data_IF_648924273631
#
_entry.id   IF_648924273631
#
_cell.length_a   1.000
_cell.length_b   1.000
_cell.length_c   1.000
_cell.angle_alpha   90.00
_cell.angle_beta   90.00
_cell.angle_gamma   90.00
#
_symmetry.space_group_name_H-M   'P 1'
#
loop_
_entity.id
_entity.type
_entity.pdbx_description
1 polymer ?
#
# COMPACT_ATOMS: atom_id res chain seq x y z
N UNK A 1 1.15 -38.12 3.24
CA UNK A 1 2.68 -37.89 3.90
C UNK A 1 2.92 -37.31 2.47
N UNK A 2 3.14 -36.36 1.62
CA UNK A 2 3.84 -35.55 0.31
C UNK A 2 3.81 -33.94 0.47
N UNK A 3 3.63 -33.20 1.49
CA UNK A 3 3.16 -32.27 1.16
C UNK A 3 4.68 -31.31 1.92
N UNK A 4 4.97 -32.29 2.51
CA UNK A 4 6.83 -30.70 2.73
C UNK A 4 7.92 -31.25 2.24
N UNK A 5 7.96 -32.22 1.30
CA UNK A 5 8.96 -32.11 0.60
C UNK A 5 8.76 -30.87 -0.91
N UNK A 6 7.96 -30.51 -1.18
CA UNK A 6 7.38 -29.41 -1.80
C UNK A 6 7.64 -28.11 -1.31
N UNK A 7 7.35 -27.81 0.15
CA UNK A 7 7.56 -26.69 0.91
C UNK A 7 8.77 -26.53 1.15
N UNK A 8 9.46 -27.45 0.96
CA UNK A 8 11.40 -27.31 1.20
C UNK A 8 12.22 -27.09 -0.01
N UNK A 9 11.51 -27.75 -1.12
CA UNK A 9 12.30 -27.42 -2.33
C UNK A 9 11.93 -25.47 -2.70
N UNK A 10 10.61 -25.32 -2.60
CA UNK A 10 10.74 -23.56 -3.25
C UNK A 10 11.45 -22.85 -1.87
N UNK A 11 11.65 -23.04 -1.08
CA UNK A 11 12.54 -22.08 -0.06
C UNK A 11 13.97 -22.84 0.11
N UNK A 12 14.95 -23.85 -0.75
CA UNK A 12 16.05 -24.19 -0.70
C UNK A 12 16.54 -23.46 -1.79
N UNK A 13 16.16 -23.35 -3.01
CA UNK A 13 16.51 -22.79 -4.21
C UNK A 13 15.98 -21.12 -4.70
N UNK A 14 16.20 -20.16 -4.16
CA UNK A 14 15.29 -18.79 -4.87
C UNK A 14 16.77 -17.56 -4.96
N UNK A 15 17.76 -18.00 -4.63
CA UNK A 15 18.75 -16.70 -4.88
C UNK A 15 19.19 -16.48 -5.63
N UNK A 16 18.25 -16.49 -6.80
CA UNK A 16 18.71 -15.44 -8.04
C UNK A 16 17.11 -14.55 -8.27
N UNK A 17 15.98 -14.96 -7.90
CA UNK A 17 14.90 -14.66 -8.53
C UNK A 17 13.92 -13.74 -7.58
N UNK A 18 14.37 -13.17 -6.09
CA UNK A 18 14.14 -12.28 -5.49
C UNK A 18 14.95 -10.68 -5.66
N UNK A 19 14.04 -9.67 -4.96
CA UNK A 19 14.96 -8.67 -4.45
C UNK A 19 14.23 -7.79 -3.46
N UNK A 20 15.14 -7.68 -2.86
CA UNK A 20 14.73 -7.25 -1.19
C UNK A 20 15.70 -5.30 -1.05
N UNK A 21 14.77 -4.61 -0.75
CA UNK A 21 15.20 -3.00 -0.75
C UNK A 21 15.06 -2.62 0.52
N UNK A 22 16.31 -2.15 1.09
CA UNK A 22 16.85 -1.65 2.73
C UNK A 22 16.48 -0.37 2.40
N UNK A 23 16.36 0.46 3.69
CA UNK A 23 16.29 1.99 3.96
C UNK A 23 16.97 2.42 3.34
N UNK A 24 18.74 2.25 3.40
CA UNK A 24 19.87 3.25 3.92
C UNK A 24 20.09 2.69 2.32
N UNK A 25 20.97 3.43 1.44
CA UNK A 25 21.44 3.04 -0.44
C UNK A 25 20.41 2.52 -0.71
N UNK A 26 20.30 3.18 -2.10
CA UNK A 26 20.44 2.37 -3.26
C UNK A 26 20.91 0.63 -3.50
N UNK A 27 21.40 0.24 -2.59
CA UNK A 27 21.72 -1.17 -2.54
C UNK A 27 20.11 -2.10 -3.09
N UNK A 28 20.26 -2.38 -3.73
CA UNK A 28 19.45 -3.67 -4.42
C UNK A 28 20.46 -4.93 -3.44
N UNK A 29 19.95 -5.70 -3.27
CA UNK A 29 20.83 -6.68 -2.17
C UNK A 29 20.58 -7.56 -3.12
N UNK A 30 21.04 -7.71 -4.68
CA UNK A 30 21.11 -9.01 -5.43
C UNK A 30 21.80 -10.10 -4.19
N UNK A 31 22.39 -9.78 -2.98
CA UNK A 31 23.06 -10.95 -2.14
C UNK A 31 22.80 -12.04 -2.45
N UNK A 32 24.23 -13.10 -3.29
CA UNK A 32 23.66 -14.39 -3.38
C UNK A 32 23.71 -15.30 -2.55
N UNK A 33 23.22 -15.46 -1.07
CA UNK A 33 23.34 -16.26 -0.19
C UNK A 33 22.14 -16.82 1.16
N UNK A 34 21.19 -15.12 1.07
CA UNK A 34 19.82 -16.00 1.70
C UNK A 34 18.86 -16.36 1.01
N UNK A 35 18.40 -17.38 1.94
CA UNK A 35 17.19 -18.54 1.00
C UNK A 35 15.73 -17.22 1.92
N UNK A 36 14.53 -17.56 1.32
CA UNK A 36 13.32 -17.08 0.76
C UNK A 36 13.04 -17.08 2.64
N UNK A 37 13.54 -18.59 3.05
CA UNK A 37 13.52 -18.47 4.62
C UNK A 37 14.16 -17.46 5.36
N UNK A 38 15.02 -17.29 5.26
CA UNK A 38 15.62 -16.13 5.86
C UNK A 38 15.31 -14.95 6.07
N UNK A 39 14.90 -14.63 4.81
CA UNK A 39 14.31 -13.29 4.83
C UNK A 39 13.05 -13.71 5.68
N UNK A 40 12.53 -14.13 5.20
CA UNK A 40 10.92 -14.34 6.36
C UNK A 40 11.62 -14.05 7.77
N UNK A 41 12.14 -15.09 8.40
CA UNK A 41 12.45 -14.68 9.31
C UNK A 41 13.00 -13.51 9.83
N UNK A 42 13.47 -12.42 9.04
CA UNK A 42 14.29 -11.36 9.25
C UNK A 42 13.19 -10.31 8.98
N UNK A 43 12.45 -10.46 8.34
CA UNK A 43 11.09 -9.35 8.02
C UNK A 43 10.08 -10.00 9.35
N UNK A 44 10.40 -11.28 10.00
CA UNK A 44 9.58 -11.71 11.06
C UNK A 44 9.87 -10.99 12.23
N UNK A 45 11.26 -11.13 12.16
CA UNK A 45 11.89 -10.24 13.69
C UNK A 45 11.85 -8.50 13.82
N UNK A 46 11.57 -8.36 12.18
CA UNK A 46 11.43 -6.46 12.74
C UNK A 46 12.90 -6.23 12.14
N UNK A 47 14.00 -7.02 11.46
CA UNK A 47 15.54 -6.66 11.68
C UNK A 47 15.40 -6.42 10.54
N UNK A 48 16.58 -5.81 10.08
CA UNK A 48 17.87 -5.08 8.79
C UNK A 48 16.78 -3.77 7.92
N UNK A 49 16.11 -3.57 8.50
CA UNK A 49 14.99 -2.46 7.95
C UNK A 49 14.59 -2.32 6.46
N UNK A 50 14.30 -4.05 6.14
CA UNK A 50 13.71 -4.04 4.78
C UNK A 50 12.31 -3.54 4.53
N UNK A 51 12.47 -2.67 3.53
CA UNK A 51 11.54 -1.99 3.06
C UNK A 51 10.75 -2.34 1.98
N UNK A 52 10.84 -3.28 1.35
CA UNK A 52 10.57 -4.10 0.16
C UNK A 52 10.91 -5.56 -0.17
N UNK A 53 10.04 -6.51 -0.39
CA UNK A 53 9.94 -8.08 -0.90
C UNK A 53 9.07 -7.89 -1.92
N UNK A 54 10.41 -8.10 -3.32
CA UNK A 54 9.78 -8.50 -4.59
C UNK A 54 9.65 -9.74 -4.70
N UNK A 55 8.68 -10.54 -5.14
CA UNK A 55 9.47 -11.93 -5.83
C UNK A 55 9.12 -11.96 -7.12
N UNK A 56 8.58 -10.89 -7.71
CA UNK A 56 8.37 -11.31 -9.34
C UNK A 56 9.02 -12.26 -9.79
N UNK A 57 10.09 -12.28 -9.94
CA UNK A 57 11.10 -13.12 -10.83
C UNK A 57 11.33 -14.54 -10.36
N UNK A 58 10.63 -14.73 -9.42
CA UNK A 58 10.40 -16.12 -8.63
C UNK A 58 9.41 -16.81 -9.33
N UNK A 59 8.13 -15.96 -9.53
CA UNK A 59 7.00 -16.93 -10.21
C UNK A 59 7.36 -16.59 -11.82
N UNK A 60 8.74 -15.92 -12.28
CA UNK A 60 8.41 -15.66 -13.55
C UNK A 60 10.04 -17.06 -13.83
N UNK A 61 10.64 -17.17 -13.13
CA UNK A 61 11.28 -18.70 -13.08
C UNK A 61 10.57 -19.75 -12.34
N UNK A 62 9.44 -20.28 -12.41
CA UNK A 62 8.38 -20.98 -12.47
C UNK A 62 8.46 -21.52 -10.80
N UNK A 63 8.74 -20.85 -9.69
CA UNK A 63 9.14 -20.70 -8.69
C UNK A 63 7.95 -20.11 -7.47
N UNK A 64 6.97 -20.55 -7.88
CA UNK A 64 5.55 -20.17 -7.27
C UNK A 64 4.94 -20.55 -5.95
N UNK A 65 5.03 -19.69 -5.17
CA UNK A 65 4.63 -19.77 -3.60
C UNK A 65 3.53 -20.66 -3.04
N UNK A 66 2.54 -20.59 -4.39
CA UNK A 66 1.26 -21.51 -4.16
C UNK A 66 0.30 -21.22 -2.95
N UNK A 67 -0.43 -21.53 -2.55
CA UNK A 67 -1.39 -21.10 -1.40
C UNK A 67 -0.55 -21.10 0.28
N UNK A 68 -0.03 -22.14 -0.05
CA UNK A 68 0.80 -22.29 1.66
C UNK A 68 1.25 -21.12 1.78
N UNK A 69 2.72 -21.20 0.79
CA UNK A 69 3.49 -19.83 0.32
C UNK A 69 2.64 -18.78 0.83
N UNK A 70 1.55 -18.47 0.15
CA UNK A 70 1.13 -16.88 0.19
C UNK A 70 0.68 -17.15 1.49
N UNK A 71 -0.05 -18.41 2.53
CA UNK A 71 -0.31 -18.21 3.65
C UNK A 71 0.99 -17.94 4.70
N UNK A 72 1.79 -18.80 5.14
CA UNK A 72 2.93 -18.06 5.28
C UNK A 72 3.58 -16.70 5.30
N UNK A 73 3.62 -16.10 4.01
CA UNK A 73 3.81 -14.86 3.94
C UNK A 73 3.06 -13.98 4.77
N UNK A 74 1.49 -14.14 4.57
CA UNK A 74 0.55 -13.66 5.32
C UNK A 74 1.03 -13.37 6.65
N UNK A 75 1.11 -14.61 7.24
CA UNK A 75 1.46 -14.80 8.69
C UNK A 75 2.75 -14.28 8.80
N UNK A 76 3.94 -14.05 8.11
CA UNK A 76 5.12 -13.50 8.61
C UNK A 76 4.97 -11.72 8.71
N UNK A 77 3.94 -11.32 7.87
CA UNK A 77 3.78 -10.06 7.87
C UNK A 77 3.45 -9.39 8.90
N UNK A 78 1.99 -10.39 9.22
CA UNK A 78 1.07 -9.91 10.32
C UNK A 78 1.53 -8.40 11.48
N UNK A 79 2.70 -8.87 12.08
CA UNK A 79 3.29 -8.13 12.83
C UNK A 79 4.81 -7.44 12.71
N UNK A 80 4.78 -7.38 11.38
CA UNK A 80 6.08 -6.70 10.58
C UNK A 80 5.83 -4.92 10.33
N UNK A 81 6.79 -4.39 10.49
CA UNK A 81 6.65 -3.00 10.99
C UNK A 81 8.53 -2.05 10.10
N UNK A 82 8.32 -2.95 9.28
CA UNK A 82 9.28 -2.16 8.13
C UNK A 82 8.73 -2.01 6.72
N UNK A 83 8.38 -3.57 6.89
CA UNK A 83 7.96 -3.47 5.15
C UNK A 83 7.15 -2.35 4.62
N UNK A 84 7.34 -2.06 3.52
CA UNK A 84 6.29 -0.82 3.39
C UNK A 84 5.99 -1.14 1.88
N UNK A 85 5.97 -2.40 1.17
CA UNK A 85 5.71 -2.66 -0.03
C UNK A 85 6.12 -4.29 -0.05
N UNK A 86 4.91 -5.01 -0.64
CA UNK A 86 5.34 -6.42 -1.05
C UNK A 86 4.07 -6.99 -1.96
N UNK A 87 5.29 -6.91 -3.22
CA UNK A 87 5.20 -8.00 -4.48
C UNK A 87 5.18 -9.12 -4.54
N UNK A 88 4.03 -10.04 -4.72
CA UNK A 88 3.42 -11.22 -5.15
C UNK A 88 2.86 -11.43 -6.46
N UNK A 89 3.43 -10.66 -7.29
CA UNK A 89 2.71 -10.73 -8.75
C UNK A 89 3.09 -12.66 -9.45
N UNK A 90 1.80 -13.60 -9.53
CA UNK A 90 1.87 -14.43 -10.62
C UNK A 90 2.24 -16.08 -9.71
N UNK A 91 2.04 -15.52 -8.54
CA UNK A 91 2.28 -16.59 -7.63
C UNK A 91 1.45 -17.93 -7.34
N UNK A 92 0.57 -18.18 -7.89
CA UNK A 92 -0.83 -18.81 -7.85
C UNK A 92 -0.99 -19.59 -6.18
N UNK A 93 -1.34 -17.98 -5.46
CA UNK A 93 -1.66 -18.22 -4.04
C UNK A 93 -3.32 -18.72 -3.98
N UNK A 94 -3.98 -17.93 -4.68
CA UNK A 94 -5.05 -18.04 -4.60
C UNK A 94 -6.43 -17.73 -3.52
N UNK A 95 -7.22 -18.07 -3.23
CA UNK A 95 -8.15 -17.31 -1.92
C UNK A 95 -7.88 -17.71 -0.81
N UNK A 96 -6.87 -18.79 -0.66
CA UNK A 96 -5.98 -19.16 0.88
C UNK A 96 -5.33 -18.36 1.11
N UNK A 97 -4.12 -17.69 -0.16
CA UNK A 97 -3.50 -16.82 0.02
C UNK A 97 -3.84 -15.17 0.23
N UNK A 98 -4.85 -14.75 -0.04
CA UNK A 98 -5.99 -14.00 -0.15
C UNK A 98 -6.38 -13.80 1.10
N UNK A 99 -6.69 -14.63 1.92
CA UNK A 99 -7.61 -14.54 3.07
C UNK A 99 -6.40 -14.36 4.01
N UNK A 100 -5.08 -14.64 4.23
CA UNK A 100 -4.19 -14.39 4.64
C UNK A 100 -3.44 -13.28 4.54
N UNK A 101 -3.59 -12.86 3.96
CA UNK A 101 -3.08 -11.13 3.40
C UNK A 101 -3.94 -10.60 3.38
N UNK A 102 -5.65 -10.60 3.88
CA UNK A 102 -6.54 -9.89 4.72
C UNK A 102 -6.20 -9.85 5.80
N UNK A 103 -6.07 -10.99 6.79
CA UNK A 103 -6.31 -11.00 7.62
C UNK A 103 -4.44 -10.22 8.66
N UNK A 104 -3.75 -9.95 7.57
CA UNK A 104 -2.47 -9.66 7.47
C UNK A 104 -2.69 -8.29 7.77
N UNK A 105 -3.70 -7.69 6.57
CA UNK A 105 -4.31 -6.22 6.75
C UNK A 105 -4.79 -5.81 7.88
N UNK A 106 -5.37 -6.70 8.55
CA UNK A 106 -6.40 -6.13 9.40
C UNK A 106 -5.69 -5.65 11.13
N UNK A 107 -4.20 -6.48 10.80
CA UNK A 107 -3.28 -5.91 12.24
C UNK A 107 -1.98 -5.34 11.92
N UNK A 108 -1.52 -5.60 10.29
CA UNK A 108 -0.38 -4.42 9.25
C UNK A 108 -1.03 -3.10 9.08
N UNK A 109 -0.19 -2.40 10.00
CA UNK A 109 -0.34 -0.70 9.71
C UNK A 109 0.70 -0.22 9.38
N UNK A 110 1.61 -0.89 8.17
CA UNK A 110 2.87 -0.31 7.94
C UNK A 110 2.88 -0.58 6.63
N UNK A 111 2.15 -1.30 5.91
CA UNK A 111 2.19 -2.13 4.62
C UNK A 111 1.65 -0.82 3.86
N UNK A 112 2.12 -0.25 2.77
CA UNK A 112 1.47 1.14 1.96
C UNK A 112 1.10 0.13 0.40
N UNK A 113 1.92 -0.96 0.14
CA UNK A 113 1.70 -1.17 -1.54
C UNK A 113 1.83 -2.77 -1.33
N UNK A 114 0.27 -3.30 -1.70
CA UNK A 114 0.43 -4.92 -1.95
C UNK A 114 0.24 -5.27 -3.27
N UNK A 115 1.05 -6.12 -3.68
CA UNK A 115 0.70 -6.05 -5.58
C UNK A 115 0.76 -7.89 -5.46
N UNK A 116 -0.71 -7.85 -6.18
CA UNK A 116 -0.99 -9.83 -6.07
C UNK A 116 -1.73 -9.82 -7.30
N UNK A 117 -1.15 -9.05 -8.26
CA UNK A 117 -1.89 -9.51 -9.67
C UNK A 117 -1.38 -11.15 -10.41
N UNK A 118 -2.17 -11.78 -11.25
CA UNK A 118 -1.99 -12.78 -11.38
C UNK A 118 -1.83 -13.89 -10.64
N UNK A 119 -2.92 -14.08 -9.23
CA UNK A 119 -2.86 -14.73 -7.83
C UNK A 119 -4.06 -16.07 -8.31
N UNK A 120 -4.93 -15.73 -8.85
CA UNK A 120 -6.09 -16.40 -9.74
C UNK A 120 -7.17 -16.18 -8.13
N UNK A 121 -6.82 -15.34 -7.80
CA UNK A 121 -8.13 -14.45 -6.68
C UNK A 121 -9.48 -14.74 -7.24
N UNK A 122 -10.28 -15.12 -6.90
CA UNK A 122 -11.87 -15.01 -7.05
C UNK A 122 -12.09 -13.59 -5.78
N UNK A 123 -13.73 -13.94 -5.80
CA UNK A 123 -14.43 -12.98 -5.30
C UNK A 123 -14.52 -13.50 -3.84
N UNK A 124 -14.25 -14.35 -3.73
CA UNK A 124 -14.10 -14.57 -2.32
C UNK A 124 -13.10 -14.31 -1.74
N UNK A 125 -11.83 -14.77 -2.00
CA UNK A 125 -10.25 -14.14 -1.38
C UNK A 125 -10.37 -12.66 -1.21
N UNK A 126 -10.87 -11.93 -2.62
CA UNK A 126 -10.74 -10.81 -2.36
C UNK A 126 -11.74 -9.55 -1.51
N UNK A 127 -13.26 -10.17 -1.37
CA UNK A 127 -13.69 -10.02 -0.42
C UNK A 127 -13.03 -10.03 1.23
N UNK A 128 -11.98 -11.05 1.61
CA UNK A 128 -11.70 -11.08 3.18
C UNK A 128 -10.61 -9.75 2.74
N UNK A 129 -10.12 -9.21 1.75
CA UNK A 129 -9.23 -7.94 2.07
C UNK A 129 -10.07 -6.71 2.07
N UNK A 130 -10.83 -7.07 1.10
CA UNK A 130 -11.49 -5.65 1.62
C UNK A 130 -12.01 -5.03 2.24
N UNK A 131 -12.64 -6.18 3.55
CA UNK A 131 -13.07 -6.32 4.64
C UNK A 131 -11.88 -5.75 5.56
N UNK A 132 -10.79 -6.01 4.90
CA UNK A 132 -9.46 -5.58 6.03
C UNK A 132 -9.47 -4.22 5.96
N UNK A 133 -9.96 -3.37 4.99
CA UNK A 133 -9.62 -2.22 4.24
C UNK A 133 -10.26 -1.00 4.81
N UNK A 134 -11.86 -1.86 5.19
CA UNK A 134 -12.34 -0.53 6.04
C UNK A 134 -12.07 0.21 7.12
N UNK A 135 -11.64 1.59 6.76
CA UNK A 135 -10.75 2.13 7.69
C UNK A 135 -9.95 2.29 7.86
N UNK A 136 -9.20 1.46 7.07
CA UNK A 136 -7.32 1.16 6.72
C UNK A 136 -6.46 2.55 6.56
N UNK A 137 -5.43 2.68 7.00
CA UNK A 137 -5.06 4.25 6.94
C UNK A 137 -3.80 4.05 6.30
N UNK A 138 -3.00 2.89 5.83
CA UNK A 138 -1.69 2.80 5.36
C UNK A 138 -1.45 2.51 4.11
N UNK A 139 -2.24 1.55 3.96
CA UNK A 139 -2.31 1.02 2.60
C UNK A 139 -2.72 2.04 1.44
N UNK A 140 -1.77 2.30 0.51
CA UNK A 140 -2.19 3.52 -0.70
C UNK A 140 -2.31 2.94 -1.83
N UNK A 141 -1.72 1.81 -2.32
CA UNK A 141 -1.61 0.18 -3.44
C UNK A 141 -2.12 -0.46 -3.45
N UNK A 142 -3.31 -1.11 -4.38
CA UNK A 142 -3.40 -2.64 -4.28
C UNK A 142 -3.70 -3.29 -5.43
N UNK A 143 -2.93 -4.00 -5.89
CA UNK A 143 -2.68 -4.99 -7.21
C UNK A 143 -3.65 -5.79 -7.48
N UNK A 144 -4.67 -5.84 -7.75
CA UNK A 144 -5.18 -7.00 -8.07
C UNK A 144 -5.66 -7.77 -9.87
N UNK A 145 -5.21 -6.79 -10.59
CA UNK A 145 -5.16 -7.12 -11.99
C UNK A 145 -5.37 -8.90 -12.08
N UNK A 146 -5.11 -9.53 -13.17
CA UNK A 146 -4.61 -10.57 -13.45
C UNK A 146 -5.35 -11.60 -12.94
N UNK A 147 -6.47 -11.48 -12.65
CA UNK A 147 -7.24 -12.76 -11.29
C UNK A 147 -8.48 -12.75 -12.21
N UNK A 148 -9.71 -12.91 -11.16
CA UNK A 148 -10.69 -13.51 -11.47
C UNK A 148 -11.81 -12.88 -10.53
N UNK A 149 -12.00 -12.14 -10.41
CA UNK A 149 -12.44 -11.20 -9.36
C UNK A 149 -14.39 -10.97 -9.48
N UNK A 150 -14.50 -11.16 -10.39
CA UNK A 150 -15.59 -10.95 -11.44
C UNK A 150 -16.67 -9.60 -10.54
N UNK A 151 -17.63 -9.69 -11.35
CA UNK A 151 -19.00 -8.58 -10.75
C UNK A 151 -18.84 -8.48 -8.81
N UNK A 152 -18.80 -9.59 -8.42
CA UNK A 152 -19.44 -9.92 -7.15
C UNK A 152 -17.38 -9.17 -6.75
N UNK A 153 -16.38 -10.05 -7.20
CA UNK A 153 -15.25 -8.95 -6.23
C UNK A 153 -15.12 -7.42 -6.78
N UNK A 154 -15.59 -7.14 -7.93
CA UNK A 154 -15.75 -5.65 -7.81
C UNK A 154 -16.92 -4.80 -6.85
N UNK A 155 -17.93 -5.85 -6.85
CA UNK A 155 -18.77 -4.62 -5.74
C UNK A 155 -18.10 -4.86 -4.28
N UNK A 156 -17.31 -6.33 -3.69
CA UNK A 156 -16.66 -5.89 -2.50
C UNK A 156 -15.80 -4.66 -2.96
N UNK A 157 -15.17 -4.46 -3.91
CA UNK A 157 -14.21 -3.53 -3.49
C UNK A 157 -15.23 -1.92 -3.81
N UNK A 158 -16.07 -2.02 -4.38
CA UNK A 158 -17.16 -1.10 -4.54
C UNK A 158 -17.31 -0.55 -3.30
N UNK A 159 -17.87 -1.35 -2.09
CA UNK A 159 -18.55 -1.53 -1.00
C UNK A 159 -17.38 -0.87 -0.15
N UNK A 160 -16.21 -1.41 -0.29
CA UNK A 160 -15.29 -0.46 0.86
C UNK A 160 -14.41 0.44 0.53
N UNK A 161 -14.74 1.19 -0.98
CA UNK A 161 -13.77 2.48 -1.24
C UNK A 161 -14.36 3.42 -0.51
N UNK A 162 -16.01 3.91 -0.05
CA UNK A 162 -16.53 4.83 0.38
C UNK A 162 -16.00 5.12 1.89
N UNK A 163 -15.33 3.93 2.44
CA UNK A 163 -14.80 3.77 4.00
C UNK A 163 -13.44 3.57 4.05
N UNK A 164 -12.81 3.92 3.14
CA UNK A 164 -10.95 3.99 2.68
C UNK A 164 -10.38 5.35 2.68
N UNK A 165 -9.97 5.63 2.90
CA UNK A 165 -9.46 7.27 3.06
C UNK A 165 -7.57 7.03 2.79
N UNK A 166 -6.99 5.61 2.70
CA UNK A 166 -5.47 5.52 2.50
C UNK A 166 -5.63 5.41 0.68
N UNK A 167 -6.04 4.92 0.34
CA UNK A 167 -6.02 4.08 -0.83
C UNK A 167 -6.40 4.64 -1.98
N UNK A 168 -4.81 4.75 -3.09
CA UNK A 168 -5.36 6.25 -3.84
C UNK A 168 -5.28 5.07 -4.77
N UNK A 169 -4.46 4.29 -5.59
CA UNK A 169 -4.28 3.23 -6.29
C UNK A 169 -4.93 2.05 -6.54
N UNK A 170 -5.57 1.41 -7.31
CA UNK A 170 -6.55 0.15 -6.92
C UNK A 170 -5.96 -0.28 -8.65
N UNK A 171 -5.56 -1.84 -9.12
CA UNK A 171 -5.28 -2.65 -10.27
C UNK A 171 -6.88 -3.64 -10.37
N UNK A 172 -7.38 -3.24 -11.18
CA UNK A 172 -8.39 -4.18 -11.79
C UNK A 172 -8.60 -4.99 -12.80
N UNK A 173 -7.77 -4.40 -13.65
CA UNK A 173 -7.38 -4.81 -15.00
C UNK A 173 -7.92 -6.48 -15.19
N UNK A 174 -8.19 -7.01 -16.14
CA UNK A 174 -8.25 -8.35 -16.50
C UNK A 174 -8.95 -9.16 -15.53
N UNK A 175 -10.39 -8.58 -15.05
CA UNK A 175 -10.76 -9.51 -13.79
C UNK A 175 -12.49 -10.42 -14.22
N UNK A 176 -12.58 -9.81 -15.30
CA UNK A 176 -13.65 -10.45 -15.77
C UNK A 176 -15.08 -9.67 -15.62
N UNK A 177 -14.79 -8.43 -15.07
CA UNK A 177 -15.95 -7.36 -14.66
C UNK A 177 -16.47 -7.04 -15.75
N UNK A 178 -17.92 -7.11 -16.04
CA UNK A 178 -18.88 -6.71 -16.63
C UNK A 178 -19.63 -5.28 -16.39
N UNK A 179 -20.65 -4.56 -17.11
CA UNK A 179 -20.90 -3.35 -16.91
C UNK A 179 -21.84 -3.18 -14.89
N UNK A 180 -22.18 -4.69 -14.82
CA UNK A 180 -23.01 -4.68 -12.97
C UNK A 180 -21.87 -4.18 -12.12
N UNK A 181 -20.44 -5.05 -12.26
CA UNK A 181 -19.22 -4.38 -11.63
C UNK A 181 -19.09 -3.36 -11.36
N UNK A 182 -18.96 -2.78 -13.32
CA UNK A 182 -18.71 -1.22 -13.59
C UNK A 182 -19.40 -0.21 -13.02
N UNK A 183 -21.15 -0.51 -12.52
CA UNK A 183 -21.75 0.68 -12.65
C UNK A 183 -21.41 0.34 -10.72
N UNK A 184 -20.97 -0.41 -10.21
CA UNK A 184 -20.76 -0.33 -8.58
C UNK A 184 -19.68 0.41 -8.24
N UNK A 185 -18.59 0.05 -8.97
CA UNK A 185 -17.08 0.45 -8.79
C UNK A 185 -17.48 2.26 -9.08
N UNK A 186 -18.58 2.63 -10.23
CA UNK A 186 -18.60 4.09 -10.55
C UNK A 186 -19.44 4.71 -9.08
N UNK A 187 -20.46 4.30 -8.93
CA UNK A 187 -20.97 4.74 -7.85
C UNK A 187 -19.94 4.93 -6.64
N UNK A 188 -19.00 3.77 -6.46
CA UNK A 188 -18.25 3.90 -5.17
C UNK A 188 -17.49 4.93 -5.28
N UNK A 189 -16.49 5.19 -6.40
CA UNK A 189 -15.62 6.17 -7.55
C UNK A 189 -16.06 7.73 -7.01
N UNK A 190 -17.54 7.50 -6.82
CA UNK A 190 -17.95 9.06 -7.07
C UNK A 190 -18.41 9.17 -5.97
N UNK A 191 -18.04 8.68 -4.43
CA UNK A 191 -17.97 8.80 -2.91
C UNK A 191 -16.69 8.89 -2.52
N UNK A 192 -15.71 8.31 -2.88
CA UNK A 192 -14.50 8.18 -2.44
C UNK A 192 -13.62 9.67 -2.73
N UNK A 193 -13.20 9.98 -2.27
CA UNK A 193 -11.96 11.15 -2.47
C UNK A 193 -10.70 10.92 -2.68
N UNK A 194 -10.16 9.98 -2.06
CA UNK A 194 -8.92 9.47 -1.98
C UNK A 194 -8.61 8.79 -2.64
N UNK A 195 -8.93 8.35 -3.93
CA UNK A 195 -8.41 7.09 -5.17
C UNK A 195 -8.81 8.06 -6.35
N UNK A 196 -7.57 7.84 -6.82
CA UNK A 196 -7.56 8.99 -7.77
C UNK A 196 -6.26 8.28 -9.29
N UNK A 197 -6.71 6.74 -9.23
CA UNK A 197 -6.03 5.64 -10.24
C UNK A 197 -6.79 4.31 -9.58
N UNK A 198 -7.74 4.01 -10.94
CA UNK A 198 -8.32 2.52 -10.94
C UNK A 198 -8.00 2.19 -12.41
N UNK A 199 -7.19 1.11 -12.57
CA UNK A 199 -7.15 0.48 -14.21
C UNK A 199 -8.09 -0.55 -14.14
N UNK A 200 -9.19 -0.79 -14.90
CA UNK A 200 -9.74 -1.70 -15.80
C UNK A 200 -9.80 -1.68 -16.90
N UNK A 201 -8.81 -1.95 -17.40
CA UNK A 201 -8.11 -2.18 -18.84
C UNK A 201 -8.55 -3.68 -19.13
N UNK A 202 -9.00 -4.09 -20.55
CA UNK A 202 -9.26 -5.58 -20.63
C UNK A 202 -10.45 -6.30 -19.56
N UNK A 203 -11.57 -5.86 -18.87
CA UNK A 203 -12.77 -6.19 -18.67
C UNK A 203 -13.93 -5.87 -20.19
N UNK A 204 -14.98 -6.38 -19.45
CA UNK A 204 -16.54 -6.06 -20.14
C UNK A 204 -16.95 -5.18 -19.53
N UNK A 205 -16.39 -4.01 -19.65
CA UNK A 205 -17.25 -2.58 -19.20
C UNK A 205 -17.53 -2.09 -19.91
N UNK A 206 -18.55 -1.27 -20.67
CA UNK A 206 -18.48 -0.53 -21.44
C UNK A 206 -18.19 0.71 -21.40
N UNK A 207 -17.71 1.13 -22.34
CA UNK A 207 -16.76 2.51 -22.96
C UNK A 207 -17.11 3.84 -22.05
N UNK A 208 -18.63 3.93 -22.21
CA UNK A 208 -18.75 4.88 -21.28
C UNK A 208 -19.02 5.07 -19.88
N UNK A 209 -19.19 3.74 -19.47
CA UNK A 209 -18.96 3.78 -17.49
C UNK A 209 -17.39 3.85 -17.37
N UNK A 210 -16.36 3.38 -18.21
CA UNK A 210 -15.28 3.62 -18.19
C UNK A 210 -14.64 5.49 -18.40
N UNK A 211 -15.20 5.83 -18.95
CA UNK A 211 -15.12 7.20 -19.02
C UNK A 211 -15.64 8.17 -17.89
N UNK A 212 -16.97 7.97 -17.42
CA UNK A 212 -17.35 8.24 -16.31
C UNK A 212 -16.44 7.86 -15.15
N UNK A 213 -15.83 6.80 -14.74
CA UNK A 213 -14.86 6.87 -13.96
C UNK A 213 -13.65 7.48 -13.41
N UNK A 214 -13.09 7.52 -15.40
CA UNK A 214 -11.98 8.49 -15.58
C UNK A 214 -12.27 9.78 -15.23
N UNK A 215 -13.31 10.52 -15.21
CA UNK A 215 -13.72 11.74 -15.17
C UNK A 215 -13.29 11.55 -13.88
N UNK A 216 -13.98 10.75 -12.88
CA UNK A 216 -14.68 11.08 -11.66
C UNK A 216 -12.61 11.05 -10.58
N UNK A 217 -12.27 9.88 -11.19
CA UNK A 217 -10.55 10.10 -11.03
C UNK A 217 -9.56 10.64 -11.14
N UNK A 218 -10.04 11.58 -11.88
CA UNK A 218 -8.95 13.16 -12.10
C UNK A 218 -9.88 13.82 -11.45
N UNK A 219 -11.11 14.11 -11.11
CA UNK A 219 -11.62 15.07 -9.94
C UNK A 219 -10.98 14.76 -8.50
N UNK A 220 -10.74 13.62 -8.31
CA UNK A 220 -10.29 13.19 -7.03
C UNK A 220 -8.87 13.26 -6.81
N UNK A 221 -8.14 13.25 -7.80
CA UNK A 221 -6.37 14.10 -8.41
C UNK A 221 -6.34 15.26 -7.84
N UNK A 222 -7.53 16.23 -8.63
CA UNK A 222 -7.17 17.33 -9.08
C UNK A 222 -7.46 18.16 -7.14
N UNK A 223 -8.72 17.05 -6.74
CA UNK A 223 -9.07 17.84 -5.40
C UNK A 223 -7.59 17.08 -3.64
N UNK A 224 -7.18 16.29 -4.53
CA UNK A 224 -5.80 16.06 -3.40
C UNK A 224 -4.94 17.49 -3.86
N UNK A 225 -4.98 17.58 -4.74
CA UNK A 225 -3.58 18.03 -5.41
C UNK A 225 -3.79 19.62 -4.72
N UNK A 226 -4.97 20.00 -4.53
CA UNK A 226 -5.61 21.27 -4.03
C UNK A 226 -5.26 21.62 -2.69
N UNK A 227 -5.77 20.17 -1.99
CA UNK A 227 -5.99 20.26 -0.69
C UNK A 227 -4.36 20.25 0.13
N UNK A 228 -3.20 19.47 -0.62
CA UNK A 228 -1.66 19.62 -0.64
C UNK A 228 -1.19 20.94 -0.40
N UNK A 229 -1.78 21.96 -1.40
CA UNK A 229 -1.16 23.04 -1.52
C UNK A 229 -1.74 24.12 -0.57
N UNK A 230 -3.34 23.89 -0.14
CA UNK A 230 -3.84 24.65 0.94
C UNK A 230 -3.33 24.05 2.14
N UNK A 231 -2.76 23.43 2.60
CA UNK A 231 -2.22 22.88 4.07
C UNK A 231 -0.86 23.31 3.80
N UNK A 232 -0.03 23.25 2.76
CA UNK A 232 1.69 24.03 2.51
C UNK A 232 1.27 25.36 2.86
N UNK A 233 0.38 26.03 2.15
CA UNK A 233 0.14 27.76 2.84
C UNK A 233 0.02 27.91 4.18
N UNK A 234 -0.93 27.05 4.74
CA UNK A 234 -1.40 27.18 6.21
C UNK A 234 -0.58 27.22 6.94
N UNK A 235 0.56 26.36 6.41
CA UNK A 235 1.63 25.60 7.58
C UNK A 235 3.16 27.12 6.99
N UNK A 236 3.17 27.40 6.01
CA UNK A 236 3.99 28.35 6.11
C UNK A 236 3.62 29.95 6.36
N UNK A 237 2.59 29.89 6.25
CA UNK A 237 1.83 31.22 7.40
C UNK A 237 2.18 31.17 8.67
N UNK A 238 1.89 29.64 9.24
CA UNK A 238 1.93 29.40 10.50
C UNK A 238 3.30 29.53 11.22
N UNK A 239 4.65 29.44 10.18
CA UNK A 239 5.91 29.46 10.31
C UNK A 239 6.66 30.91 10.73
N UNK A 240 5.77 31.80 9.38
CA UNK A 240 5.86 32.97 9.59
C UNK A 240 5.46 34.03 10.33
N UNK A 241 4.19 33.60 11.20
CA UNK A 241 3.23 33.83 12.42
C UNK A 241 4.93 33.87 13.52
N UNK A 242 4.94 32.68 13.72
CA UNK A 242 5.57 32.28 14.95
C UNK A 242 7.71 32.93 14.84
N UNK A 243 7.79 32.99 13.59
CA UNK A 243 8.99 33.99 13.41
C UNK A 243 8.88 35.29 14.22
N UNK A 244 7.82 35.87 13.64
CA UNK A 244 7.39 37.46 13.73
C UNK A 244 7.38 37.51 15.23
N UNK A 245 6.32 36.78 15.75
CA UNK A 245 6.03 36.31 17.16
C UNK A 245 7.58 36.88 17.76
N UNK A 246 8.22 35.60 17.89
CA UNK A 246 9.58 35.53 18.10
C UNK A 246 10.47 36.93 18.36
N UNK A 247 10.56 37.61 17.32
CA UNK A 247 11.25 39.05 16.69
C UNK A 247 10.45 39.97 17.58
N UNK A 248 9.32 39.75 17.89
CA UNK A 248 8.52 40.90 18.91
C UNK A 248 8.65 40.67 20.32
N UNK A 249 8.95 39.07 20.76
CA UNK A 249 9.14 39.40 22.12
C UNK A 249 11.26 39.66 22.28
N UNK A 250 11.62 39.19 21.37
CA UNK A 250 13.15 39.47 21.68
C UNK A 250 13.52 41.09 21.87
N UNK A 251 12.69 41.61 21.39
CA UNK A 251 12.51 43.19 21.43
C UNK A 251 12.20 43.77 22.85
N UNK A 252 11.75 42.85 23.42
CA UNK A 252 10.76 43.84 24.77
C UNK A 252 12.30 43.22 26.23
N UNK A 253 12.74 42.40 25.79
CA UNK A 253 13.94 42.06 26.75
C UNK A 253 15.41 42.62 26.78
N UNK A 254 15.50 43.58 26.34
CA UNK A 254 16.65 44.36 26.57
C UNK A 254 16.63 46.02 26.92
N UNK A 255 15.11 46.21 27.80
CA UNK A 255 15.18 47.34 28.58
C UNK A 255 14.64 47.30 30.15
N UNK A 256 15.58 46.27 30.54
CA UNK A 256 15.80 46.80 32.09
C UNK A 256 17.14 45.89 32.63
N UNK A 257 18.19 46.86 32.61
CA UNK A 257 18.65 47.09 33.73
C UNK A 257 19.89 48.39 33.22
N UNK A 258 19.77 49.32 34.46
CA UNK A 258 21.00 50.10 35.18
C UNK A 258 21.57 50.94 33.99
N UNK A 259 21.02 52.34 34.39
CA UNK A 259 21.71 53.59 34.42
C UNK A 259 21.21 54.70 35.26
N UNK A 260 20.94 54.65 36.51
CA UNK A 260 20.90 55.47 37.39
C UNK A 260 22.25 55.88 37.53
N UNK A 261 22.48 56.75 36.61
CA UNK A 261 23.69 57.54 37.23
C UNK A 261 23.52 58.90 37.70
N UNK A 262 23.41 59.06 38.88
CA UNK A 262 22.70 60.08 39.66
C UNK A 262 23.16 59.80 41.09
N UNK A 263 24.56 60.18 41.39
CA UNK A 263 25.32 60.62 42.34
C UNK A 263 26.47 60.38 42.80
N UNK A 264 27.58 60.91 41.45
CA UNK A 264 28.54 61.61 42.32
C UNK A 264 29.02 63.04 42.83
N UNK A 265 28.63 62.97 44.45
CA UNK A 265 28.63 64.03 45.49
C UNK A 265 28.74 63.28 46.79
#
# INVERSE_FOLDING_TARGET
MTNESSEGDVMASVLSAMTVRHHDDNLIIQRPAATLKEILEKIRSNKDQIRELDLKDMAAKKRKLQSSGGDLVGRVFQLNRTVLRLLLPGHDIGDVGAKSMGNMLRVNTTLQHLDLRGNKITAEGVGVITQALYGHETLVHLGLSSNKLGDDGARAVAEMLPYNSSLQCVGLARNEITEVGGKALLKAVLQNRTLFRIQLSNNDIPQEILDKIRAAVVVNKFMQKKAQRDHEIEKNNAEHALVQESVDQGTQDTSSDDDDESLWI
#
